data_IF_573776030806
#
_entry.id   IF_573776030806
#
_cell.length_a   1.000
_cell.length_b   1.000
_cell.length_c   1.000
_cell.angle_alpha   90.00
_cell.angle_beta   90.00
_cell.angle_gamma   90.00
#
_symmetry.space_group_name_H-M   'P 1'
#
loop_
_entity.id
_entity.type
_entity.pdbx_description
1 polymer ?
#
# COMPACT_ATOMS: atom_id res chain seq x y z
N UNK A 1 9.03 18.02 11.19
CA UNK A 1 8.21 17.07 11.91
C UNK A 1 7.10 18.30 12.64
N UNK A 2 5.65 17.95 12.10
CA UNK A 2 4.68 18.86 11.91
C UNK A 2 3.13 17.89 12.25
N UNK A 3 2.35 18.11 12.91
CA UNK A 3 1.08 17.83 13.76
C UNK A 3 0.19 18.19 12.57
N UNK A 4 -0.70 17.71 12.56
CA UNK A 4 -2.19 17.58 11.12
C UNK A 4 -3.16 17.13 12.35
N UNK A 5 -4.20 18.29 12.76
CA UNK A 5 -5.66 18.02 13.07
C UNK A 5 -6.66 18.28 12.16
N UNK A 6 -7.29 17.08 11.97
CA UNK A 6 -8.39 16.90 11.24
C UNK A 6 -9.49 17.25 11.70
N UNK A 7 -10.51 17.98 11.55
CA UNK A 7 -11.84 18.12 11.65
C UNK A 7 -12.74 17.72 11.08
N UNK A 8 -13.88 17.81 11.89
CA UNK A 8 -15.15 17.76 11.02
C UNK A 8 -15.37 15.90 10.09
N UNK A 9 -14.81 15.28 11.11
CA UNK A 9 -15.05 13.58 10.30
C UNK A 9 -16.36 13.32 10.92
N UNK A 10 -17.26 12.67 10.26
CA UNK A 10 -18.29 11.91 10.42
C UNK A 10 -17.96 10.77 11.82
N UNK A 11 -18.66 10.34 12.22
CA UNK A 11 -18.76 9.01 13.28
C UNK A 11 -18.39 8.21 12.78
N UNK A 12 -19.17 7.74 11.53
CA UNK A 12 -19.17 6.20 10.28
C UNK A 12 -18.07 6.94 10.27
N UNK A 13 -16.76 7.67 9.54
CA UNK A 13 -15.96 7.87 9.15
C UNK A 13 -14.53 7.06 10.43
N UNK A 14 -14.74 8.05 11.73
CA UNK A 14 -13.95 7.69 12.34
C UNK A 14 -14.08 6.09 13.10
N UNK A 15 -15.42 5.89 12.83
CA UNK A 15 -15.41 3.93 12.97
C UNK A 15 -14.74 2.95 12.25
N UNK A 16 -14.66 3.13 11.10
CA UNK A 16 -14.07 2.88 9.46
C UNK A 16 -12.12 2.81 9.64
N UNK A 17 -12.06 3.80 9.97
CA UNK A 17 -10.67 4.20 10.71
C UNK A 17 -10.05 3.12 12.14
N UNK A 18 -11.05 3.29 12.65
CA UNK A 18 -10.74 2.25 13.65
C UNK A 18 -10.64 0.92 13.63
N UNK A 19 -11.91 0.58 12.95
CA UNK A 19 -11.64 -0.72 12.07
C UNK A 19 -10.57 -1.19 11.18
N UNK A 20 -10.39 -0.26 10.47
CA UNK A 20 -9.10 -0.42 9.68
C UNK A 20 -7.74 -0.86 10.71
N UNK A 21 -7.49 -0.02 11.35
CA UNK A 21 -6.19 0.14 12.25
C UNK A 21 -6.38 -0.79 13.15
N UNK A 22 -7.28 -1.69 13.39
CA UNK A 22 -7.23 -2.84 14.65
C UNK A 22 -7.15 -3.92 13.41
N UNK A 23 -7.69 -4.21 12.60
CA UNK A 23 -7.62 -4.93 11.62
C UNK A 23 -6.17 -5.72 10.96
N UNK A 24 -5.24 -4.44 11.17
CA UNK A 24 -3.64 -4.40 10.88
C UNK A 24 -3.32 -4.17 12.09
N UNK A 25 -3.52 -4.57 13.38
CA UNK A 25 -2.90 -4.30 14.75
C UNK A 25 -2.19 -2.86 15.12
N UNK A 26 -2.54 -2.03 14.44
CA UNK A 26 -2.20 -0.87 14.39
C UNK A 26 -2.66 0.76 15.64
N UNK A 27 -2.53 0.95 16.43
CA UNK A 27 -3.36 2.67 16.76
C UNK A 27 -3.58 3.00 15.35
N UNK A 28 -5.37 4.05 16.21
CA UNK A 28 -5.75 4.86 15.06
C UNK A 28 -4.66 5.82 14.37
N UNK A 29 -3.55 6.08 14.73
CA UNK A 29 -2.24 7.50 14.97
C UNK A 29 -1.78 7.17 13.89
N UNK A 30 -1.08 5.98 14.22
CA UNK A 30 -0.05 4.87 13.39
C UNK A 30 -0.62 4.57 11.85
N UNK A 31 -1.65 4.08 12.14
CA UNK A 31 -2.57 4.07 10.48
C UNK A 31 -2.70 4.99 9.55
N UNK A 32 -3.32 6.46 10.47
CA UNK A 32 -3.05 7.59 9.49
C UNK A 32 -2.15 7.87 9.27
N UNK A 33 -0.88 7.83 10.06
CA UNK A 33 0.68 8.18 9.68
C UNK A 33 0.94 7.58 8.81
N UNK A 34 1.27 5.98 8.51
CA UNK A 34 1.45 5.19 7.19
C UNK A 34 0.62 5.62 6.00
N UNK A 35 -1.07 5.94 6.22
CA UNK A 35 -1.40 6.00 4.75
C UNK A 35 -1.19 7.82 4.60
N UNK A 36 -0.94 8.92 5.42
CA UNK A 36 -0.78 9.89 4.76
C UNK A 36 0.57 10.06 3.98
N UNK A 37 1.73 9.33 4.78
CA UNK A 37 3.11 8.36 4.18
C UNK A 37 3.30 8.04 2.57
N UNK A 38 1.99 7.13 3.03
CA UNK A 38 2.04 6.31 1.29
C UNK A 38 1.09 7.08 -0.16
N UNK A 39 -0.14 7.54 0.92
CA UNK A 39 -0.77 8.26 -0.74
C UNK A 39 -0.92 9.61 -0.28
N UNK A 40 0.25 10.33 0.37
CA UNK A 40 0.58 12.18 0.36
C UNK A 40 2.05 11.93 -0.97
N UNK A 41 2.37 10.50 -1.37
CA UNK A 41 3.43 10.95 -2.46
C UNK A 41 2.27 11.12 -3.38
N UNK A 42 2.09 12.02 -3.73
CA UNK A 42 1.42 12.43 -5.40
C UNK A 42 1.81 10.98 -6.10
N UNK A 43 0.48 10.24 -6.69
CA UNK A 43 0.86 9.35 -7.73
C UNK A 43 1.55 10.03 -9.07
N UNK A 44 2.66 8.97 -9.39
CA UNK A 44 3.48 9.58 -10.49
C UNK A 44 2.02 9.66 -11.75
N UNK A 45 2.25 10.71 -12.58
CA UNK A 45 1.31 10.65 -13.53
C UNK A 45 0.65 9.77 -14.00
N UNK A 46 -0.46 9.37 -14.10
CA UNK A 46 -1.28 8.13 -14.25
C UNK A 46 -0.87 7.71 -15.40
N UNK A 47 -0.15 7.07 -15.85
CA UNK A 47 0.84 6.47 -17.01
C UNK A 47 -0.41 4.97 -17.07
N UNK A 48 -0.82 5.33 -18.44
CA UNK A 48 -1.36 4.10 -18.94
C UNK A 48 -0.63 3.20 -18.90
N UNK A 49 -1.19 1.91 -18.25
CA UNK A 49 -0.44 0.67 -18.29
C UNK A 49 -0.62 0.09 -19.74
N UNK A 50 0.20 -0.60 -20.34
CA UNK A 50 0.18 -0.55 -21.90
C UNK A 50 0.58 -2.79 -21.89
N UNK A 51 0.50 -3.30 -22.93
CA UNK A 51 0.28 -4.46 -22.74
C UNK A 51 1.87 -4.89 -22.53
N UNK A 52 2.37 -3.93 -23.56
CA UNK A 52 4.26 -4.67 -23.72
C UNK A 52 4.77 -4.43 -22.15
N UNK A 53 4.36 -2.91 -21.53
CA UNK A 53 4.51 -3.32 -19.82
C UNK A 53 4.22 -4.47 -19.05
N UNK A 54 2.94 -5.45 -19.11
CA UNK A 54 2.71 -6.43 -18.88
C UNK A 54 3.83 -7.17 -19.90
N UNK A 55 4.13 -7.20 -20.93
CA UNK A 55 5.21 -8.44 -21.27
C UNK A 55 6.61 -8.30 -20.69
N UNK A 56 6.89 -6.96 -20.36
CA UNK A 56 8.15 -6.76 -20.01
C UNK A 56 8.42 -7.44 -18.08
N UNK A 57 7.22 -7.17 -17.72
CA UNK A 57 7.02 -7.69 -16.72
C UNK A 57 7.16 -9.19 -16.01
N UNK A 58 6.35 -9.79 -17.32
CA UNK A 58 6.40 -11.35 -16.85
C UNK A 58 8.00 -11.97 -17.27
N UNK A 59 8.37 -11.19 -18.15
CA UNK A 59 10.09 -11.56 -18.75
C UNK A 59 10.80 -11.12 -17.57
N UNK A 60 10.76 -10.31 -16.97
CA UNK A 60 11.35 -9.80 -15.94
C UNK A 60 11.42 -10.71 -14.23
N UNK A 61 10.13 -11.45 -14.77
CA UNK A 61 9.17 -12.29 -13.45
C UNK A 61 9.30 -13.64 -13.77
N UNK A 62 10.00 -13.87 -14.67
CA UNK A 62 9.94 -15.44 -15.17
C UNK A 62 10.31 -16.61 -14.24
N UNK A 63 11.40 -16.15 -13.04
CA UNK A 63 11.93 -17.00 -12.01
C UNK A 63 11.24 -17.34 -10.52
N UNK A 64 9.46 -16.47 -10.83
CA UNK A 64 8.77 -16.85 -9.81
C UNK A 64 8.04 -18.09 -10.46
N UNK A 65 8.31 -18.80 -11.20
CA UNK A 65 7.33 -20.30 -11.74
C UNK A 65 8.58 -21.07 -11.38
N UNK A 66 10.00 -20.52 -11.11
CA UNK A 66 11.00 -21.66 -10.73
C UNK A 66 11.04 -22.00 -9.04
N UNK A 67 10.45 -23.11 -8.93
CA UNK A 67 10.09 -23.79 -7.29
C UNK A 67 11.19 -23.72 -6.80
N UNK A 68 12.04 -24.10 -6.99
CA UNK A 68 13.83 -24.07 -6.44
C UNK A 68 14.22 -22.56 -6.33
N UNK A 69 14.19 -21.69 -6.94
CA UNK A 69 14.70 -20.37 -6.84
C UNK A 69 13.37 -19.83 -5.83
N UNK A 70 12.29 -19.94 -6.03
CA UNK A 70 11.36 -19.44 -4.96
C UNK A 70 11.75 -20.13 -3.12
N UNK A 71 11.69 -21.54 -3.32
CA UNK A 71 12.40 -22.28 -2.39
C UNK A 71 13.32 -21.38 -1.03
N UNK A 72 14.42 -20.93 -2.26
CA UNK A 72 15.83 -20.45 -1.84
C UNK A 72 15.30 -18.72 -1.33
N UNK A 73 14.62 -18.12 -1.98
CA UNK A 73 14.17 -16.61 -1.84
C UNK A 73 13.44 -16.54 -0.19
N UNK A 74 12.76 -17.98 -0.13
CA UNK A 74 12.14 -17.97 1.30
C UNK A 74 12.45 -18.45 2.48
N UNK A 75 14.41 -18.75 2.53
CA UNK A 75 14.63 -19.66 3.71
C UNK A 75 15.01 -19.08 4.04
#
# INVERSE_FOLDING_TARGET
MGDVLIRGLSDAAIARIDADAAARGLSRQEYLRTRFETEGSVSAPTRTMTVDDLRRAAAAATDLDDPDIMDAAWR
#
